data_IF_020912796908
#
_entry.id   IF_020912796908
#
_cell.length_a   1.000
_cell.length_b   1.000
_cell.length_c   1.000
_cell.angle_alpha   90.00
_cell.angle_beta   90.00
_cell.angle_gamma   90.00
#
_symmetry.space_group_name_H-M   'P 1'
#
loop_
_entity.id
_entity.type
_entity.pdbx_description
1 polymer ?
#
# COMPACT_ATOMS: atom_id res chain seq x y z
N UNK A 1 20.75 0.13 6.54
CA UNK A 1 19.84 -0.03 7.27
C UNK A 1 19.40 -0.31 7.19
N UNK A 2 17.65 -0.58 7.39
CA UNK A 2 16.47 -1.59 6.71
C UNK A 2 16.16 -1.34 5.47
N UNK A 3 15.63 -2.33 4.74
CA UNK A 3 15.64 -2.23 3.40
C UNK A 3 14.18 -1.88 3.02
N UNK A 4 13.96 -1.00 4.04
CA UNK A 4 12.16 -0.29 4.10
C UNK A 4 11.76 0.14 2.88
N UNK A 5 12.54 0.39 1.51
CA UNK A 5 12.38 0.97 0.51
C UNK A 5 12.06 -0.29 -0.42
N UNK A 6 12.74 -1.26 -0.28
CA UNK A 6 12.63 -2.43 -1.24
C UNK A 6 11.15 -3.48 -0.65
N UNK A 7 11.22 -3.28 0.42
CA UNK A 7 10.08 -4.21 1.52
C UNK A 7 8.73 -3.23 1.09
N UNK A 8 8.96 -2.08 0.94
CA UNK A 8 7.68 -1.49 0.69
C UNK A 8 7.04 -1.61 -0.74
N UNK A 9 8.37 -1.19 -1.85
CA UNK A 9 8.38 -1.54 -2.85
C UNK A 9 7.58 -3.13 -3.46
N UNK A 10 8.17 -3.78 -2.83
CA UNK A 10 7.44 -5.48 -2.61
C UNK A 10 6.03 -5.63 -2.86
N UNK A 11 5.71 -4.89 -1.49
CA UNK A 11 4.65 -4.69 -0.76
C UNK A 11 3.29 -3.93 -1.77
N UNK A 12 4.02 -3.11 -2.36
CA UNK A 12 2.99 -2.42 -3.39
C UNK A 12 3.12 -3.33 -4.67
N UNK A 13 3.73 -3.56 -4.87
CA UNK A 13 3.86 -4.73 -6.13
C UNK A 13 2.96 -5.77 -5.88
N UNK A 14 3.16 -6.43 -4.53
CA UNK A 14 2.21 -7.50 -4.73
C UNK A 14 0.38 -7.39 -4.55
N UNK A 15 0.29 -5.72 -3.89
CA UNK A 15 -1.08 -5.12 -3.88
C UNK A 15 -1.77 -4.70 -5.19
N UNK A 16 -0.92 -4.66 -5.72
CA UNK A 16 -0.98 -3.90 -7.50
C UNK A 16 -1.46 -5.50 -8.28
N UNK A 17 -0.57 -6.48 -7.39
CA UNK A 17 -0.99 -7.68 -8.55
C UNK A 17 -2.82 -8.16 -8.43
N UNK A 18 -2.78 -8.14 -6.81
CA UNK A 18 -3.67 -8.57 -6.37
C UNK A 18 -5.25 -8.13 -6.79
N UNK A 19 -4.93 -6.45 -6.83
CA UNK A 19 -5.88 -5.73 -7.19
C UNK A 19 -5.99 -5.98 -8.61
N UNK A 20 -5.17 -6.21 -9.74
CA UNK A 20 -5.57 -6.81 -11.35
C UNK A 20 -5.73 -7.98 -10.97
N UNK A 21 -6.20 -9.00 -10.46
CA UNK A 21 -6.72 -10.02 -10.04
C UNK A 21 -8.08 -10.34 -9.93
N UNK A 22 -8.75 -8.99 -8.79
CA UNK A 22 -9.82 -8.99 -7.98
C UNK A 22 -10.50 -8.14 -8.67
N UNK A 23 -10.17 -6.95 -9.86
CA UNK A 23 -10.61 -5.88 -10.60
C UNK A 23 -10.76 -4.66 -9.51
N UNK A 24 -10.05 -4.51 -8.19
CA UNK A 24 -10.00 -3.87 -7.59
C UNK A 24 -8.98 -2.49 -8.06
N UNK A 25 -9.31 -1.69 -7.91
CA UNK A 25 -9.24 -0.11 -7.85
C UNK A 25 -8.76 0.96 -6.68
N UNK A 26 -8.93 -0.06 -5.91
CA UNK A 26 -8.01 0.65 -4.34
C UNK A 26 -7.04 -0.56 -3.19
N UNK A 27 -6.35 0.33 -2.38
CA UNK A 27 -5.71 -1.20 -1.87
C UNK A 27 -5.44 -0.17 -0.76
N UNK A 28 -4.68 -1.07 0.29
CA UNK A 28 -4.46 -0.44 1.48
C UNK A 28 -3.34 -0.93 1.65
N UNK A 29 -1.88 -0.64 2.57
CA UNK A 29 -1.02 -1.00 2.74
C UNK A 29 -0.77 -0.29 4.22
N UNK A 30 -1.03 -0.78 5.56
CA UNK A 30 -0.75 -0.64 6.56
C UNK A 30 0.39 -0.79 7.04
N UNK A 31 0.96 -0.12 7.90
CA UNK A 31 2.89 0.27 7.77
C UNK A 31 2.85 0.84 9.46
N UNK A 32 3.98 1.23 9.97
CA UNK A 32 3.90 1.55 11.46
C UNK A 32 4.04 3.12 11.38
N UNK A 33 4.68 3.73 10.74
CA UNK A 33 4.36 5.30 10.66
C UNK A 33 4.34 6.33 9.35
N UNK A 34 3.75 5.50 8.28
CA UNK A 34 3.78 6.43 7.17
C UNK A 34 2.39 6.55 6.90
N UNK A 35 2.49 7.66 6.07
CA UNK A 35 1.15 7.72 5.44
C UNK A 35 1.72 8.29 4.01
N UNK A 36 0.81 7.33 2.93
CA UNK A 36 1.25 7.97 1.80
C UNK A 36 0.31 7.83 0.64
N UNK A 37 0.18 8.29 -0.37
CA UNK A 37 -1.19 7.58 -1.50
C UNK A 37 -0.33 7.62 -3.08
N UNK A 38 -0.73 6.36 -3.42
CA UNK A 38 -0.16 6.19 -4.82
C UNK A 38 -0.86 5.71 -6.04
N UNK A 39 -1.00 6.33 -7.26
CA UNK A 39 -1.60 6.31 -8.37
C UNK A 39 -0.82 5.35 -9.49
N UNK A 40 -0.95 4.18 -9.78
CA UNK A 40 -0.44 3.27 -10.62
C UNK A 40 -1.40 2.78 -11.68
N UNK A 41 -1.29 2.73 -13.30
CA UNK A 41 -2.12 1.91 -13.78
C UNK A 41 -3.51 2.69 -13.59
N UNK A 42 -3.99 3.75 -12.90
CA UNK A 42 -5.47 3.98 -13.00
C UNK A 42 -6.04 3.36 -11.38
N UNK A 43 -4.90 2.99 -10.27
CA UNK A 43 -4.94 2.04 -9.11
C UNK A 43 -4.90 3.00 -7.88
N UNK A 44 -5.35 3.05 -7.23
CA UNK A 44 -4.85 4.09 -5.46
C UNK A 44 -4.44 2.88 -4.60
N UNK A 45 -3.13 3.40 -4.11
CA UNK A 45 -2.77 2.60 -3.26
C UNK A 45 -2.33 3.60 -2.19
N UNK A 46 -3.38 3.30 -1.04
CA UNK A 46 -2.96 4.08 0.28
C UNK A 46 -2.13 3.47 0.86
N UNK A 47 -1.37 4.33 1.63
CA UNK A 47 -0.43 3.66 2.71
C UNK A 47 -0.73 4.45 3.82
N UNK A 48 -0.66 3.58 5.33
CA UNK A 48 -1.65 4.55 6.12
C UNK A 48 -0.61 4.12 6.99
N UNK A 49 -0.40 4.45 8.57
CA UNK A 49 -0.10 4.22 9.61
C UNK A 49 -1.16 3.32 10.48
N UNK A 50 -0.61 2.34 11.41
CA UNK A 50 -1.38 1.42 12.10
C UNK A 50 -1.85 2.40 12.91
N UNK A 51 -1.69 2.85 13.33
CA UNK A 51 -2.47 3.66 14.39
C UNK A 51 -3.43 4.73 13.44
N UNK A 52 -3.37 5.18 12.49
CA UNK A 52 -4.53 5.94 12.09
C UNK A 52 -5.63 4.83 11.42
N UNK A 53 -5.14 3.62 11.29
CA UNK A 53 -6.15 2.56 10.70
C UNK A 53 -6.77 1.84 11.96
N UNK A 54 -6.36 2.30 13.09
CA UNK A 54 -7.09 1.56 14.42
C UNK A 54 -8.15 2.65 14.97
N UNK A 55 -7.79 4.05 14.61
CA UNK A 55 -8.93 5.05 14.93
C UNK A 55 -9.94 4.93 14.52
N UNK A 56 -10.52 4.68 12.84
CA UNK A 56 -11.16 4.45 12.30
C UNK A 56 -12.67 3.39 12.52
#
# INVERSE_FOLDING_TARGET
KMDDEKTRKREIEGLQEAMEIYDLSEGYIITLNEKEELTVDGKTVHIIPAWEWMLK
#
